data_IF_450568385815
#
_entry.id   IF_450568385815
#
_cell.length_a   1.000
_cell.length_b   1.000
_cell.length_c   1.000
_cell.angle_alpha   90.00
_cell.angle_beta   90.00
_cell.angle_gamma   90.00
#
_symmetry.space_group_name_H-M   'P 1'
#
loop_
_entity.id
_entity.type
_entity.pdbx_description
1 polymer ?
#
# COMPACT_ATOMS: atom_id res chain seq x y z
N UNK A 1 6.59 20.51 -2.68
CA UNK A 1 6.94 19.84 -2.96
C UNK A 1 6.26 18.62 -2.64
N UNK A 2 4.69 18.63 -1.56
CA UNK A 2 3.70 17.84 -1.19
C UNK A 2 3.08 16.67 -2.34
N UNK A 3 2.92 18.20 -3.37
CA UNK A 3 1.96 16.70 -4.00
C UNK A 3 1.78 15.55 -4.69
N UNK A 4 3.23 15.88 -5.38
CA UNK A 4 3.76 14.45 -5.94
C UNK A 4 3.54 13.14 -5.03
N UNK A 5 4.14 13.60 -3.54
CA UNK A 5 4.18 11.92 -2.42
C UNK A 5 2.81 11.76 -2.66
N UNK A 6 1.73 12.57 -1.89
CA UNK A 6 0.08 11.77 -2.18
C UNK A 6 0.36 10.85 -3.51
N UNK A 7 0.10 11.88 -4.88
CA UNK A 7 -0.29 10.99 -5.93
C UNK A 7 0.56 10.01 -6.08
N UNK A 8 1.38 9.25 -5.63
CA UNK A 8 2.43 8.32 -5.41
C UNK A 8 1.67 7.27 -4.91
N UNK A 9 1.49 7.80 -3.26
CA UNK A 9 1.00 6.87 -2.67
C UNK A 9 -0.31 6.79 -2.63
N UNK A 10 -1.76 7.27 -3.85
CA UNK A 10 -2.92 6.79 -4.28
C UNK A 10 -2.75 5.91 -5.00
N UNK A 11 -1.47 6.04 -6.17
CA UNK A 11 -1.31 5.43 -7.16
C UNK A 11 -0.82 3.92 -6.38
N UNK A 12 0.10 3.67 -5.31
CA UNK A 12 0.37 2.21 -5.33
C UNK A 12 -0.23 1.54 -4.26
N UNK A 13 -1.62 2.96 -3.85
CA UNK A 13 -3.15 1.71 -3.28
C UNK A 13 -4.02 1.66 -4.77
N UNK A 14 -3.91 2.01 -5.92
CA UNK A 14 -4.71 2.21 -7.03
C UNK A 14 -5.58 3.17 -6.68
N UNK A 15 -6.39 3.96 -5.90
CA UNK A 15 -6.62 4.60 -5.66
C UNK A 15 -6.62 6.16 -6.24
N UNK A 16 -7.58 6.90 -6.57
CA UNK A 16 -7.82 8.45 -6.89
C UNK A 16 -7.53 9.38 -5.40
N UNK A 17 -7.45 10.64 -5.74
CA UNK A 17 -6.65 11.63 -4.89
C UNK A 17 -7.92 11.72 -3.77
N UNK A 18 -9.07 11.61 -4.50
CA UNK A 18 -10.56 12.05 -4.20
C UNK A 18 -10.76 11.07 -3.31
N UNK A 19 -9.91 9.85 -2.89
CA UNK A 19 -10.36 8.81 -2.61
C UNK A 19 -11.08 8.87 -0.66
N UNK A 20 -12.05 8.16 -0.19
CA UNK A 20 -12.36 8.91 0.95
C UNK A 20 -11.35 7.64 2.36
N UNK A 21 -11.15 8.37 3.13
CA UNK A 21 -10.53 7.22 4.34
C UNK A 21 -10.61 6.09 4.33
N UNK A 22 -12.32 5.16 4.03
CA UNK A 22 -12.61 4.36 4.22
C UNK A 22 -11.75 3.48 3.52
N UNK A 23 -11.80 3.90 1.93
CA UNK A 23 -11.61 3.45 0.99
C UNK A 23 -10.02 2.94 0.85
N UNK A 24 -9.28 3.82 1.24
CA UNK A 24 -7.77 3.75 2.00
C UNK A 24 -7.48 2.39 2.87
N UNK A 25 -8.55 2.69 3.55
CA UNK A 25 -8.43 2.12 5.00
C UNK A 25 -8.90 -0.03 4.14
N UNK A 26 -9.86 0.38 3.69
CA UNK A 26 -10.28 -1.07 2.40
C UNK A 26 -9.45 -1.60 1.61
N UNK A 27 -8.93 -0.70 0.73
CA UNK A 27 -7.79 -1.14 -0.37
C UNK A 27 -6.36 -1.56 0.54
N UNK A 28 -6.34 -0.78 1.48
CA UNK A 28 -5.00 -1.28 2.42
C UNK A 28 -4.84 -2.63 2.89
N UNK A 29 -6.05 -3.29 3.16
CA UNK A 29 -6.50 -4.23 3.72
C UNK A 29 -6.43 -5.33 2.57
N UNK A 30 -7.04 -5.09 1.44
CA UNK A 30 -6.91 -6.09 0.44
C UNK A 30 -5.82 -6.11 -0.30
N UNK A 31 -4.75 -5.07 -0.29
CA UNK A 31 -3.57 -4.88 -0.89
C UNK A 31 -2.90 -6.09 0.12
N UNK A 32 -2.48 -5.84 0.97
CA UNK A 32 -2.09 -6.65 2.31
C UNK A 32 -2.32 -7.71 2.13
N UNK A 33 -3.51 -8.66 1.90
CA UNK A 33 -3.95 -9.83 1.78
C UNK A 33 -3.42 -10.76 0.66
N UNK A 34 -3.15 -9.65 -0.62
CA UNK A 34 -2.83 -10.02 -1.97
C UNK A 34 -1.18 -10.11 -1.98
N UNK A 35 -1.16 -9.45 -0.96
CA UNK A 35 0.92 -9.34 -1.13
C UNK A 35 1.52 -10.07 0.22
N UNK A 36 0.08 -10.36 0.72
CA UNK A 36 0.85 -11.33 2.00
C UNK A 36 1.94 -11.97 1.83
N UNK A 37 3.34 -12.24 2.76
CA UNK A 37 4.35 -13.34 2.82
C UNK A 37 4.01 -14.41 2.81
N UNK A 38 3.34 -14.70 3.59
CA UNK A 38 2.87 -16.19 3.92
C UNK A 38 2.31 -16.85 2.45
N UNK A 39 1.47 -15.94 2.01
CA UNK A 39 1.24 -17.01 0.47
C UNK A 39 2.15 -16.86 -0.71
N UNK A 40 3.46 -16.24 0.05
CA UNK A 40 4.86 -16.70 -0.93
C UNK A 40 6.11 -17.24 -0.72
N UNK A 41 5.82 -17.69 0.87
CA UNK A 41 6.45 -18.43 1.32
C UNK A 41 6.83 -19.48 0.93
N UNK A 42 6.13 -20.17 0.60
CA UNK A 42 6.06 -21.78 -0.60
C UNK A 42 6.56 -21.49 -2.01
N UNK A 43 6.75 -19.84 -2.64
CA UNK A 43 7.68 -19.94 -3.49
C UNK A 43 8.45 -19.43 -3.96
N UNK A 44 9.50 -19.20 -2.76
CA UNK A 44 11.41 -18.83 -2.48
C UNK A 44 11.38 -18.03 -2.10
N UNK A 45 12.47 -17.60 -1.23
CA UNK A 45 12.95 -16.19 -0.87
C UNK A 45 12.98 -14.98 -1.44
N UNK A 46 12.75 -15.22 -2.55
CA UNK A 46 12.74 -13.99 -3.34
C UNK A 46 11.31 -13.25 -3.86
N UNK A 47 10.76 -14.52 -3.58
CA UNK A 47 9.19 -13.53 -3.81
C UNK A 47 8.58 -13.42 -2.28
N UNK A 48 8.80 -14.13 -1.21
CA UNK A 48 8.45 -13.65 -0.14
C UNK A 48 9.33 -11.96 0.23
N UNK A 49 10.69 -11.70 0.02
CA UNK A 49 11.70 -10.53 -0.15
C UNK A 49 10.43 -9.22 -0.82
N UNK A 50 10.00 -9.96 -2.10
CA UNK A 50 9.13 -8.87 -3.33
C UNK A 50 7.56 -8.56 -2.87
N UNK A 51 7.07 -9.26 -1.87
CA UNK A 51 5.98 -9.41 -1.15
C UNK A 51 5.65 -8.63 -0.20
N UNK A 52 7.06 -8.45 0.62
CA UNK A 52 7.14 -8.24 1.66
C UNK A 52 7.41 -6.20 1.57
N UNK A 53 8.36 -6.13 0.35
CA UNK A 53 8.47 -5.07 0.02
C UNK A 53 7.84 -3.98 -0.89
N UNK A 54 6.74 -4.63 -1.34
CA UNK A 54 5.57 -4.12 -1.78
C UNK A 54 4.32 -4.02 -0.60
N UNK A 55 4.47 -4.79 0.46
CA UNK A 55 3.39 -4.50 1.57
C UNK A 55 4.11 -3.45 2.70
N UNK A 56 5.35 -3.33 2.74
CA UNK A 56 6.00 -1.75 3.40
C UNK A 56 5.38 -0.44 1.99
N UNK A 57 5.91 -1.00 1.23
CA UNK A 57 5.39 0.16 0.34
C UNK A 57 3.74 0.92 0.20
N UNK A 58 3.14 -0.25 0.69
CA UNK A 58 1.30 0.09 0.80
C UNK A 58 1.23 0.80 1.98
N UNK A 59 1.87 0.08 3.19
CA UNK A 59 1.95 0.60 4.50
C UNK A 59 2.17 2.04 4.62
N UNK A 60 3.64 2.51 3.78
CA UNK A 60 4.01 3.78 3.92
C UNK A 60 2.85 4.80 3.10
N UNK A 61 2.28 4.74 2.16
CA UNK A 61 1.27 5.15 1.06
C UNK A 61 0.42 5.49 1.77
N UNK A 62 -0.26 4.38 2.56
CA UNK A 62 -1.18 4.92 3.50
C UNK A 62 -1.22 5.73 4.85
N UNK A 63 0.12 5.44 5.33
CA UNK A 63 0.67 6.48 6.35
C UNK A 63 0.84 7.96 5.67
N UNK A 64 1.39 7.92 4.67
CA UNK A 64 1.13 9.66 4.37
C UNK A 64 0.26 9.98 3.75
N UNK A 65 -1.26 9.57 3.24
CA UNK A 65 -1.85 9.80 2.69
C UNK A 65 -3.09 10.30 4.19
N UNK A 66 -2.75 9.37 5.26
CA UNK A 66 -3.50 9.56 6.81
C UNK A 66 -2.61 11.18 7.29
N UNK A 67 -1.38 11.03 6.99
CA UNK A 67 -1.00 12.21 7.74
C UNK A 67 -1.23 13.53 7.07
N UNK A 68 -1.56 13.42 5.75
CA UNK A 68 -1.92 14.67 4.90
C UNK A 68 -3.79 14.65 5.19
N UNK A 69 -4.36 13.84 5.46
CA UNK A 69 -5.79 14.11 6.05
C UNK A 69 -6.04 14.57 7.33
N UNK A 70 -4.97 14.09 8.26
CA UNK A 70 -5.33 14.46 9.57
C UNK A 70 -4.57 15.67 10.02
#
# INVERSE_FOLDING_TARGET
HGHIVLEKAYSVLGLSPDASVDDIKKMKRELLKKYHPDLYSGKGEQAVKDATQKSQRINQAYETIMKMKN
#
